data_IF_375133654592
#
_entry.id   IF_375133654592
#
_cell.length_a   1.000
_cell.length_b   1.000
_cell.length_c   1.000
_cell.angle_alpha   90.00
_cell.angle_beta   90.00
_cell.angle_gamma   90.00
#
_symmetry.space_group_name_H-M   'P 1'
#
loop_
_entity.id
_entity.type
_entity.pdbx_description
1 polymer ?
#
# COMPACT_ATOMS: atom_id res chain seq x y z
N UNK A 1 -34.29 3.51 -3.53
CA UNK A 1 -32.87 2.81 -3.62
C UNK A 1 -32.01 3.01 -2.64
N UNK A 2 -31.54 2.16 -2.02
CA UNK A 2 -30.79 2.36 -0.73
C UNK A 2 -29.26 2.10 -1.38
N UNK A 3 -28.35 2.90 -1.75
CA UNK A 3 -27.24 3.22 -2.34
C UNK A 3 -26.20 2.29 -1.50
N UNK A 4 -25.73 1.06 -2.15
CA UNK A 4 -24.85 0.02 -1.28
C UNK A 4 -23.15 0.88 -1.70
N UNK A 5 -22.37 1.28 -0.03
CA UNK A 5 -21.05 1.07 -0.17
C UNK A 5 -20.67 -0.14 -0.74
N UNK A 6 -19.33 0.40 -0.99
CA UNK A 6 -18.35 -0.66 -1.53
C UNK A 6 -18.11 -1.73 -0.36
N UNK A 7 -18.55 -3.04 -0.92
CA UNK A 7 -18.18 -4.14 0.09
C UNK A 7 -16.73 -4.41 0.75
N UNK A 8 -15.64 -3.64 0.07
CA UNK A 8 -14.22 -3.70 0.70
C UNK A 8 -13.51 -2.58 0.10
N UNK A 9 -12.17 -2.82 0.70
CA UNK A 9 -11.67 -1.06 0.76
C UNK A 9 -10.62 -1.46 -0.70
N UNK A 10 -10.02 -0.40 -1.40
CA UNK A 10 -9.41 -1.08 -2.82
C UNK A 10 -8.67 0.45 -3.08
N UNK A 11 -7.25 0.00 -3.38
CA UNK A 11 -6.57 1.32 -3.58
C UNK A 11 -7.07 1.89 -5.07
N UNK A 12 -7.34 3.18 -4.99
CA UNK A 12 -7.65 4.03 -6.33
C UNK A 12 -9.07 3.96 -6.65
N UNK A 13 -10.06 3.27 -5.62
CA UNK A 13 -11.35 3.06 -5.73
C UNK A 13 -12.40 4.38 -5.86
N UNK A 14 -13.16 4.20 -7.42
CA UNK A 14 -13.86 5.47 -7.72
C UNK A 14 -15.18 5.67 -7.29
N UNK A 15 -15.16 5.46 -6.06
CA UNK A 15 -16.53 5.49 -5.12
C UNK A 15 -17.24 6.82 -5.32
N UNK A 16 -16.39 8.17 -4.94
CA UNK A 16 -16.38 9.41 -4.53
C UNK A 16 -16.92 9.69 -6.26
N UNK A 17 -15.87 9.30 -7.05
CA UNK A 17 -16.49 9.80 -8.54
C UNK A 17 -17.40 9.60 -9.16
N UNK A 18 -17.94 7.91 -9.09
CA UNK A 18 -19.31 7.05 -9.33
C UNK A 18 -20.55 7.89 -9.46
N UNK A 19 -20.87 8.45 -8.23
CA UNK A 19 -22.13 9.72 -8.36
C UNK A 19 -21.79 10.27 -9.81
N UNK A 20 -20.61 11.10 -10.07
CA UNK A 20 -20.84 11.50 -11.66
C UNK A 20 -20.86 11.43 -13.03
N UNK A 21 -21.01 9.93 -12.86
CA UNK A 21 -21.34 9.03 -14.02
C UNK A 21 -22.73 9.05 -14.65
N UNK A 22 -23.91 9.14 -13.56
CA UNK A 22 -25.10 8.91 -13.43
C UNK A 22 -25.85 7.18 -13.52
N UNK A 23 -27.40 7.05 -12.85
CA UNK A 23 -27.22 5.91 -12.80
C UNK A 23 -27.37 5.05 -14.26
N UNK A 24 -27.07 3.73 -13.97
CA UNK A 24 -26.98 2.79 -15.47
C UNK A 24 -28.15 3.41 -16.26
N UNK A 25 -27.43 3.09 -17.86
CA UNK A 25 -28.34 3.33 -19.02
C UNK A 25 -29.18 2.12 -19.28
N UNK A 26 -28.70 0.84 -18.88
CA UNK A 26 -29.09 -0.85 -19.47
C UNK A 26 -29.04 -1.43 -18.17
N UNK A 27 -29.91 -2.53 -18.26
CA UNK A 27 -29.64 -3.89 -17.36
C UNK A 27 -28.24 -4.19 -17.40
N UNK A 28 -27.34 -3.96 -17.62
CA UNK A 28 -26.11 -5.23 -17.90
C UNK A 28 -25.46 -3.76 -17.82
N UNK A 29 -24.75 -4.09 -17.07
CA UNK A 29 -23.25 -3.06 -16.46
C UNK A 29 -21.88 -4.21 -16.65
N UNK A 30 -21.42 -3.37 -17.91
CA UNK A 30 -19.42 -3.98 -17.52
C UNK A 30 -18.54 -2.61 -16.78
N UNK A 31 -17.82 -3.10 -15.67
CA UNK A 31 -16.98 -2.44 -14.87
C UNK A 31 -15.36 -3.07 -15.13
N UNK A 32 -14.97 -2.88 -15.73
CA UNK A 32 -13.42 -2.44 -16.38
C UNK A 32 -12.68 -2.03 -15.05
N UNK A 33 -11.81 -2.61 -14.77
CA UNK A 33 -10.93 -2.33 -13.75
C UNK A 33 -11.72 -1.95 -12.20
N UNK A 34 -12.35 -3.69 -12.00
CA UNK A 34 -13.39 -3.20 -11.19
C UNK A 34 -13.00 -2.67 -9.88
N UNK A 35 -11.67 -3.11 -9.25
CA UNK A 35 -11.38 -3.04 -7.49
C UNK A 35 -12.55 -3.17 -7.01
N UNK A 36 -12.96 -2.55 -6.03
CA UNK A 36 -14.32 -3.03 -4.92
C UNK A 36 -15.44 -2.48 -6.12
N UNK A 37 -15.74 -2.39 -7.15
CA UNK A 37 -16.86 -2.33 -8.15
C UNK A 37 -17.74 -0.90 -7.75
N UNK A 38 -17.21 -0.31 -7.51
CA UNK A 38 -17.74 1.16 -6.54
C UNK A 38 -18.62 1.21 -7.71
N UNK A 39 -19.00 1.51 -8.80
CA UNK A 39 -20.07 1.90 -9.44
C UNK A 39 -20.97 1.34 -9.85
N UNK A 40 -20.98 -0.15 -9.96
CA UNK A 40 -21.80 -1.19 -9.71
C UNK A 40 -22.34 -1.44 -8.29
N UNK A 41 -21.95 -1.04 -7.64
CA UNK A 41 -22.36 -1.18 -5.73
C UNK A 41 -23.08 0.18 -5.43
N UNK A 42 -22.52 1.40 -5.98
CA UNK A 42 -23.15 2.72 -5.96
C UNK A 42 -24.43 2.90 -6.35
N UNK A 43 -24.84 2.03 -7.98
CA UNK A 43 -26.30 1.87 -8.55
C UNK A 43 -27.29 0.91 -7.84
N UNK A 44 -26.59 0.08 -7.38
CA UNK A 44 -27.43 -1.18 -7.17
C UNK A 44 -27.54 -2.12 -8.33
N UNK A 45 -26.66 -2.08 -9.38
CA UNK A 45 -26.47 -2.69 -10.34
C UNK A 45 -27.44 -3.97 -10.64
N UNK A 46 -28.45 -4.41 -10.86
CA UNK A 46 -28.99 -5.97 -10.82
C UNK A 46 -28.10 -6.85 -11.84
N UNK A 47 -27.64 -6.61 -12.93
CA UNK A 47 -26.76 -7.37 -13.83
C UNK A 47 -25.28 -6.81 -14.08
N UNK A 48 -24.37 -7.19 -13.53
CA UNK A 48 -23.23 -6.90 -13.84
C UNK A 48 -22.19 -7.80 -14.48
N UNK A 49 -21.36 -7.44 -15.00
CA UNK A 49 -19.86 -8.05 -15.42
C UNK A 49 -18.51 -7.33 -14.92
N UNK A 50 -17.93 -7.95 -13.84
CA UNK A 50 -16.35 -7.56 -13.29
C UNK A 50 -15.33 -7.68 -13.87
N UNK A 51 -14.00 -7.22 -14.44
CA UNK A 51 -13.14 -7.37 -14.96
C UNK A 51 -11.71 -6.67 -14.07
N UNK A 52 -11.10 -7.77 -13.76
CA UNK A 52 -9.75 -6.85 -13.14
C UNK A 52 -8.56 -7.83 -13.04
N UNK A 53 -7.04 -6.96 -13.30
CA UNK A 53 -6.01 -7.66 -13.38
C UNK A 53 -5.58 -8.75 -12.68
N UNK A 54 -6.16 -8.32 -11.13
CA UNK A 54 -5.44 -8.99 -9.93
C UNK A 54 -6.86 -9.93 -10.14
N UNK A 55 -5.67 -11.16 -9.85
CA UNK A 55 -6.57 -13.06 -9.92
C UNK A 55 -7.20 -12.74 -8.14
N UNK A 56 -6.51 -12.06 -7.21
CA UNK A 56 -7.09 -12.26 -5.63
C UNK A 56 -8.31 -10.96 -5.82
N UNK A 57 -8.60 -9.94 -6.58
CA UNK A 57 -9.47 -8.89 -6.85
C UNK A 57 -11.03 -9.77 -7.42
N UNK A 58 -10.57 -10.77 -8.22
CA UNK A 58 -11.28 -11.64 -9.22
C UNK A 58 -11.95 -12.88 -8.29
N UNK A 59 -11.14 -13.59 -7.34
CA UNK A 59 -11.28 -14.56 -6.61
C UNK A 59 -12.07 -13.93 -5.56
N UNK A 60 -12.29 -12.54 -4.98
CA UNK A 60 -12.84 -12.46 -3.98
C UNK A 60 -14.20 -11.74 -4.70
N UNK A 61 -14.22 -10.88 -5.83
CA UNK A 61 -15.58 -10.94 -6.06
C UNK A 61 -16.37 -11.99 -6.70
N UNK A 62 -15.68 -13.40 -6.87
CA UNK A 62 -16.38 -14.87 -7.41
C UNK A 62 -17.24 -15.24 -6.38
N UNK A 63 -16.25 -15.54 -4.94
CA UNK A 63 -16.65 -15.67 -3.70
C UNK A 63 -17.72 -14.84 -3.12
N UNK A 64 -17.98 -13.48 -3.15
CA UNK A 64 -18.99 -12.24 -3.05
C UNK A 64 -19.94 -12.77 -3.49
N UNK A 65 -19.92 -12.76 -5.02
CA UNK A 65 -20.94 -13.14 -5.44
C UNK A 65 -22.00 -14.57 -5.35
N UNK A 66 -21.09 -15.61 -5.02
CA UNK A 66 -21.50 -16.64 -5.03
C UNK A 66 -21.59 -17.48 -3.36
N UNK A 67 -21.41 -16.55 -2.40
CA UNK A 67 -21.45 -16.47 -1.21
C UNK A 67 -22.47 -16.42 -0.48
N UNK A 68 -23.26 -16.80 -0.02
CA UNK A 68 -24.95 -17.11 0.91
C UNK A 68 -24.70 -15.92 1.79
N UNK A 69 -25.39 -15.43 2.75
CA UNK A 69 -25.56 -14.64 3.81
C UNK A 69 -24.56 -15.82 5.18
N UNK A 70 -25.49 -16.93 5.29
CA UNK A 70 -24.06 -18.07 6.05
C UNK A 70 -22.91 -18.23 5.90
N UNK A 71 -22.48 -18.22 4.57
CA UNK A 71 -21.18 -17.62 3.97
C UNK A 71 -20.28 -17.07 4.79
N UNK A 72 -20.86 -15.82 4.76
CA UNK A 72 -19.91 -14.47 5.05
C UNK A 72 -20.08 -14.31 6.44
N UNK A 73 -21.96 -14.54 7.22
CA UNK A 73 -21.59 -14.81 8.84
C UNK A 73 -20.91 -15.80 9.76
N UNK A 74 -20.53 -16.92 8.76
CA UNK A 74 -19.11 -18.07 9.60
C UNK A 74 -17.68 -17.58 9.10
N UNK A 75 -17.15 -16.88 8.78
CA UNK A 75 -16.74 -15.69 8.80
C UNK A 75 -16.21 -14.91 10.67
N UNK A 76 -14.90 -15.38 11.02
CA UNK A 76 -14.84 -14.86 12.02
C UNK A 76 -14.56 -13.32 12.04
N UNK A 77 -15.27 -12.63 12.79
CA UNK A 77 -14.94 -11.25 13.45
C UNK A 77 -13.84 -10.61 14.25
N UNK A 78 -13.06 -11.81 14.95
CA UNK A 78 -12.26 -11.44 15.37
C UNK A 78 -11.30 -12.88 15.35
N UNK A 79 -9.39 -12.50 15.17
CA UNK A 79 -8.21 -13.32 15.59
C UNK A 79 -8.00 -13.52 17.04
N UNK A 80 -7.29 -14.13 17.33
CA UNK A 80 -6.88 -14.31 18.41
C UNK A 80 -4.88 -13.98 18.37
N UNK A 81 -4.90 -15.23 17.27
CA UNK A 81 -3.69 -15.62 16.28
C UNK A 81 -3.84 -15.32 14.96
N UNK A 82 -2.45 -15.20 14.29
CA UNK A 82 -2.47 -15.17 13.05
C UNK A 82 -2.74 -16.16 12.23
N UNK A 83 -1.99 -17.16 12.99
CA UNK A 83 -2.77 -18.76 12.14
C UNK A 83 -4.08 -19.07 11.73
N UNK A 84 -4.70 -18.71 13.44
CA UNK A 84 -6.60 -18.95 12.51
C UNK A 84 -6.62 -18.00 11.38
N UNK A 85 -6.12 -16.67 10.69
CA UNK A 85 -6.27 -16.25 9.83
C UNK A 85 -5.73 -16.90 8.49
N UNK A 86 -4.29 -16.96 8.90
CA UNK A 86 -4.06 -17.92 7.87
C UNK A 86 -4.45 -19.40 7.36
N UNK A 87 -5.28 -19.95 8.13
CA UNK A 87 -5.92 -21.21 8.31
C UNK A 87 -7.24 -21.06 6.90
N UNK A 88 -7.95 -19.27 7.30
CA UNK A 88 -8.71 -19.29 6.40
C UNK A 88 -9.18 -19.69 5.28
N UNK A 89 -10.06 -20.11 4.52
CA UNK A 89 -10.10 -20.42 3.27
C UNK A 89 -9.71 -19.32 2.52
N UNK A 90 -9.02 -19.02 1.03
CA UNK A 90 -8.63 -18.33 0.36
C UNK A 90 -9.81 -16.79 0.26
N UNK A 91 -10.56 -16.89 0.02
CA UNK A 91 -11.41 -16.11 -0.42
C UNK A 91 -11.99 -15.06 0.97
N UNK A 92 -12.49 -16.09 1.22
CA UNK A 92 -12.61 -15.20 3.20
C UNK A 92 -11.17 -14.51 3.91
N UNK A 93 -10.57 -15.30 3.26
CA UNK A 93 -9.23 -14.68 4.02
C UNK A 93 -8.75 -13.72 3.39
N UNK A 94 -8.87 -13.28 1.86
CA UNK A 94 -8.42 -11.88 1.14
C UNK A 94 -9.91 -11.25 1.91
N UNK A 95 -11.95 -11.42 1.68
CA UNK A 95 -12.40 -10.76 2.64
C UNK A 95 -11.60 -9.52 3.69
N UNK A 96 -11.20 -10.17 4.71
CA UNK A 96 -10.51 -10.22 5.85
C UNK A 96 -9.41 -9.44 5.89
N UNK A 97 -8.77 -9.77 4.69
CA UNK A 97 -7.60 -8.74 4.14
C UNK A 97 -7.97 -7.59 3.83
N UNK A 98 -8.85 -7.37 3.13
CA UNK A 98 -8.99 -5.88 2.29
C UNK A 98 -9.80 -5.25 3.54
N UNK A 99 -10.48 -6.08 4.34
CA UNK A 99 -11.13 -4.95 5.73
C UNK A 99 -10.24 -4.43 6.91
N UNK A 100 -9.02 -5.45 7.32
CA UNK A 100 -7.85 -5.13 8.12
C UNK A 100 -6.73 -4.12 7.60
N UNK A 101 -6.54 -4.75 6.22
CA UNK A 101 -5.81 -3.64 5.27
C UNK A 101 -6.77 -2.87 4.35
N UNK A 102 -6.96 -1.49 4.69
CA UNK A 102 -7.29 -0.67 4.02
C UNK A 102 -6.50 -0.82 2.42
N UNK A 103 -6.81 -1.45 1.28
CA UNK A 103 -6.09 -1.10 0.43
C UNK A 103 -4.85 -1.33 -0.03
N UNK A 104 -3.65 -0.84 1.25
CA UNK A 104 -2.35 -0.61 1.09
C UNK A 104 -1.45 -1.33 0.70
N UNK A 105 -1.86 -2.75 1.29
CA UNK A 105 -0.24 -3.89 1.11
C UNK A 105 -0.41 -3.80 -0.31
N UNK A 106 -1.79 -4.79 -1.22
CA UNK A 106 -1.68 -5.11 -2.28
C UNK A 106 -0.80 -4.29 -3.20
N UNK A 107 -1.49 -2.93 -2.82
CA UNK A 107 -0.86 -2.05 -4.13
C UNK A 107 0.77 -1.58 -3.82
N UNK A 108 1.08 -2.02 -3.17
CA UNK A 108 2.46 -1.77 -2.51
C UNK A 108 2.98 -3.27 -3.09
N UNK A 109 2.21 -4.31 -2.67
CA UNK A 109 3.20 -5.75 -3.37
C UNK A 109 2.77 -5.51 -5.49
N UNK A 110 1.93 -5.27 -5.85
CA UNK A 110 1.46 -5.11 -7.60
C UNK A 110 3.04 -4.20 -7.93
N UNK A 111 3.82 -3.29 -7.19
CA UNK A 111 4.95 -2.82 -7.62
C UNK A 111 6.29 -3.62 -7.80
N UNK A 112 6.51 -4.54 -6.98
CA UNK A 112 7.19 -5.46 -6.49
C UNK A 112 7.44 -5.79 -5.30
N UNK A 113 6.92 -7.28 -5.34
CA UNK A 113 7.82 -7.68 -3.90
C UNK A 113 9.13 -8.04 -3.17
N UNK A 114 9.54 -7.56 -4.71
CA UNK A 114 11.17 -7.69 -4.11
C UNK A 114 11.83 -6.16 -3.75
N UNK A 115 11.09 -5.38 -3.52
CA UNK A 115 11.35 -3.81 -2.60
C UNK A 115 11.45 -4.36 -1.69
N UNK A 116 12.00 -3.41 -0.23
CA UNK A 116 12.12 -3.32 1.00
C UNK A 116 11.51 -1.87 1.01
N UNK A 117 10.73 -1.77 2.13
CA UNK A 117 9.94 -0.33 2.76
C UNK A 117 10.50 -0.18 4.08
N UNK A 118 10.16 1.00 4.59
CA UNK A 118 11.08 1.94 5.72
C UNK A 118 9.62 1.82 6.28
N UNK A 119 9.27 1.46 7.29
CA UNK A 119 8.08 1.87 8.36
C UNK A 119 8.62 2.57 9.55
N UNK A 120 7.51 3.10 9.87
CA UNK A 120 7.64 4.00 11.20
C UNK A 120 7.90 3.17 12.57
N UNK A 121 8.70 3.42 13.20
CA UNK A 121 8.80 2.80 14.23
C UNK A 121 8.14 2.92 14.98
N UNK A 122 7.20 4.01 15.24
CA UNK A 122 6.56 4.23 16.23
C UNK A 122 5.05 3.41 15.90
N UNK A 123 4.94 2.48 14.84
CA UNK A 123 4.24 1.93 14.21
C UNK A 123 4.29 0.24 14.82
N UNK A 124 4.87 0.09 16.29
CA UNK A 124 5.17 -0.37 16.69
C UNK A 124 4.62 -0.54 18.10
N UNK A 125 3.75 0.39 18.34
CA UNK A 125 2.99 0.48 19.15
C UNK A 125 1.78 0.16 19.08
N UNK A 126 0.97 -0.38 19.77
CA UNK A 126 -0.30 -1.09 19.91
C UNK A 126 -1.14 -0.76 19.65
N UNK A 127 -1.83 -0.59 18.35
CA UNK A 127 -3.30 -0.30 18.29
C UNK A 127 -4.55 -0.14 19.63
N UNK A 128 -4.92 0.75 20.19
CA UNK A 128 -5.74 0.62 21.29
C UNK A 128 -6.55 -0.70 21.47
N UNK A 129 -7.36 -0.84 19.80
CA UNK A 129 -8.21 -1.76 20.38
C UNK A 129 -7.94 -3.77 19.44
N UNK A 130 -6.82 -3.88 19.25
CA UNK A 130 -6.16 -5.07 18.87
C UNK A 130 -4.55 -5.05 18.39
N UNK A 131 -4.06 -6.02 19.24
CA UNK A 131 -2.61 -6.28 19.80
C UNK A 131 -1.73 -6.37 18.79
N UNK A 132 -1.99 -6.21 17.55
CA UNK A 132 -1.17 -6.68 15.92
C UNK A 132 -0.23 -5.47 15.88
N UNK A 133 1.17 -5.76 15.69
CA UNK A 133 1.49 -4.35 15.02
C UNK A 133 1.61 -4.42 13.86
N UNK A 134 1.83 -3.11 13.02
CA UNK A 134 1.55 -2.79 11.90
C UNK A 134 2.45 -3.22 10.82
N UNK A 135 3.66 -4.01 11.78
CA UNK A 135 4.52 -4.27 10.85
C UNK A 135 4.44 -5.79 10.82
N UNK A 136 3.85 -6.51 11.79
CA UNK A 136 3.35 -8.27 11.59
C UNK A 136 2.41 -7.87 10.51
N UNK A 137 1.84 -7.24 10.24
CA UNK A 137 0.39 -7.10 9.04
C UNK A 137 1.06 -7.09 7.81
N UNK A 138 1.93 -6.24 7.45
CA UNK A 138 2.83 -5.76 6.27
C UNK A 138 3.41 -7.09 6.01
N UNK A 139 4.22 -8.00 7.16
CA UNK A 139 5.08 -9.25 6.66
C UNK A 139 4.15 -10.28 6.31
N UNK A 140 3.00 -10.50 7.24
CA UNK A 140 2.02 -11.36 6.72
C UNK A 140 1.44 -11.09 5.22
N UNK A 141 1.37 -10.16 4.65
CA UNK A 141 1.19 -10.01 3.38
C UNK A 141 2.23 -10.18 2.65
N UNK A 142 3.85 -10.73 2.91
CA UNK A 142 4.58 -11.18 1.99
C UNK A 142 5.06 -9.74 1.69
N UNK A 143 5.30 -8.58 2.35
CA UNK A 143 6.07 -7.51 2.00
C UNK A 143 7.30 -7.39 3.16
N UNK A 144 8.35 -7.08 2.48
CA UNK A 144 9.72 -6.58 3.04
C UNK A 144 9.90 -5.45 3.51
N UNK A 145 9.70 -5.28 4.95
CA UNK A 145 10.16 -4.18 5.78
C UNK A 145 11.09 -3.98 6.87
N UNK A 146 11.49 -3.23 6.97
CA UNK A 146 12.74 -2.72 8.04
C UNK A 146 12.25 -0.86 9.20
N UNK A 147 12.32 -1.26 10.30
CA UNK A 147 12.04 -0.09 11.14
C UNK A 147 12.59 0.87 10.65
N UNK A 148 12.39 1.59 10.64
CA UNK A 148 12.91 3.35 10.21
C UNK A 148 13.84 4.09 10.62
N UNK A 149 14.72 4.74 10.10
CA UNK A 149 15.88 5.70 11.32
C UNK A 149 15.09 7.16 10.93
N UNK A 150 13.98 7.31 12.33
CA UNK A 150 13.15 7.90 12.42
C UNK A 150 13.54 10.09 13.28
N UNK A 151 15.01 10.02 13.22
CA UNK A 151 15.88 11.05 13.60
C UNK A 151 15.08 12.33 12.94
N UNK A 152 14.61 13.25 13.49
CA UNK A 152 13.97 14.54 12.32
C UNK A 152 14.99 15.44 11.69
N UNK A 153 15.72 16.22 12.77
CA UNK A 153 16.65 17.29 12.53
C UNK A 153 17.61 16.35 11.79
N UNK A 154 18.32 15.67 11.91
CA UNK A 154 19.54 14.80 10.87
C UNK A 154 19.00 14.64 9.70
N UNK A 155 17.73 14.22 9.63
CA UNK A 155 16.68 13.61 8.14
C UNK A 155 16.68 15.01 7.09
N UNK A 156 15.95 16.18 7.79
CA UNK A 156 16.02 17.18 7.34
C UNK A 156 17.24 17.94 6.97
N UNK A 157 18.32 17.60 7.64
CA UNK A 157 19.98 18.21 6.96
C UNK A 157 20.22 17.63 5.54
N UNK A 158 19.28 15.61 6.01
CA UNK A 158 20.00 15.30 4.94
C UNK A 158 19.25 15.62 3.62
N UNK A 159 18.05 15.24 3.69
CA UNK A 159 17.42 16.22 2.96
C UNK A 159 17.63 17.25 1.76
N UNK A 160 17.72 18.28 2.84
CA UNK A 160 18.27 19.46 2.39
C UNK A 160 19.43 20.16 1.38
N UNK A 161 20.33 19.06 1.92
CA UNK A 161 21.53 18.39 1.26
C UNK A 161 21.36 18.27 0.29
N UNK A 162 20.88 16.96 -0.08
CA UNK A 162 20.32 16.24 -2.08
C UNK A 162 19.56 17.21 -2.33
N UNK A 163 18.53 17.59 -1.87
CA UNK A 163 17.94 18.97 -3.19
C UNK A 163 18.81 19.32 -3.38
N UNK A 164 19.35 20.61 -2.77
CA UNK A 164 20.62 21.82 -3.17
C UNK A 164 21.53 20.98 -3.78
N UNK A 165 22.30 19.96 -3.47
CA UNK A 165 23.34 19.04 -4.72
C UNK A 165 22.51 18.93 -5.61
N UNK A 166 21.23 18.59 -6.02
CA UNK A 166 20.22 18.00 -7.14
C UNK A 166 20.36 16.82 -7.03
N UNK A 167 20.96 16.14 -5.96
CA UNK A 167 20.88 14.89 -6.21
C UNK A 167 19.83 13.92 -5.56
N UNK A 168 18.63 14.62 -4.92
CA UNK A 168 17.20 14.22 -4.92
C UNK A 168 16.55 14.93 -5.50
N UNK A 169 15.64 14.14 -6.59
CA UNK A 169 14.46 14.36 -7.28
C UNK A 169 13.39 13.81 -7.14
N UNK A 170 12.26 14.66 -7.43
CA UNK A 170 10.50 14.17 -7.86
C UNK A 170 10.43 13.57 -9.04
N UNK A 171 9.37 13.01 -9.28
CA UNK A 171 9.06 12.89 -10.41
C UNK A 171 7.15 13.73 -10.61
N UNK A 172 7.04 14.31 -11.46
CA UNK A 172 5.86 14.82 -11.97
C UNK A 172 4.98 14.26 -11.19
N UNK A 173 4.51 13.59 -11.39
CA UNK A 173 2.92 12.80 -11.33
C UNK A 173 2.87 12.83 -9.34
N UNK A 174 3.91 12.65 -8.43
CA UNK A 174 3.89 12.67 -7.12
C UNK A 174 3.25 13.78 -6.59
N UNK A 175 1.47 14.66 -7.05
CA UNK A 175 1.21 15.55 -6.89
C UNK A 175 0.69 15.51 -5.60
N UNK A 176 0.15 14.71 -4.95
CA UNK A 176 0.52 14.61 -2.95
C UNK A 176 1.90 15.07 -2.54
N UNK A 177 2.28 14.53 -3.22
CA UNK A 177 4.00 15.02 -2.36
C UNK A 177 4.41 16.75 -2.59
N UNK A 178 4.35 16.95 -3.56
CA UNK A 178 4.23 18.23 -4.01
C UNK A 178 3.44 19.14 -3.46
N UNK A 179 2.28 18.60 -3.30
CA UNK A 179 1.18 19.73 -1.93
C UNK A 179 1.55 19.57 -0.57
N UNK A 180 2.12 18.97 0.18
CA UNK A 180 2.44 18.38 1.15
C UNK A 180 4.02 19.58 1.17
N UNK A 181 4.69 19.31 0.43
CA UNK A 181 5.85 20.05 0.10
C UNK A 181 5.80 21.73 0.58
N UNK A 182 4.91 21.77 -0.34
CA UNK A 182 4.66 23.38 -0.28
C UNK A 182 4.31 24.22 1.19
N UNK A 183 3.11 23.19 1.55
CA UNK A 183 3.17 23.66 3.19
C UNK A 183 4.27 23.10 4.38
N UNK A 184 5.09 22.25 3.98
CA UNK A 184 5.74 21.60 4.82
C UNK A 184 6.40 22.79 5.80
N UNK A 185 7.03 23.05 6.37
CA UNK A 185 7.14 24.26 7.76
C UNK A 185 7.47 23.88 8.85
N UNK A 186 8.71 24.86 9.21
CA UNK A 186 9.20 24.92 10.74
C UNK A 186 8.05 25.83 11.58
N UNK A 187 8.12 25.97 12.59
CA UNK A 187 7.91 27.06 13.66
C UNK A 187 8.77 26.83 15.18
N UNK A 188 8.81 28.41 15.44
CA UNK A 188 9.39 28.48 16.44
C UNK A 188 8.61 27.74 17.95
N UNK A 189 9.36 26.93 18.67
CA UNK A 189 8.75 26.73 20.09
C UNK A 189 9.90 26.87 21.33
N UNK A 190 9.57 27.98 22.37
CA UNK A 190 10.28 28.27 23.60
C UNK A 190 9.52 26.52 24.11
N UNK A 191 10.68 25.95 24.50
CA UNK A 191 10.59 24.83 25.49
C UNK A 191 10.61 25.54 26.98
N UNK A 192 10.21 24.41 27.48
CA UNK A 192 9.98 25.09 29.52
C UNK A 192 11.14 25.25 30.02
N UNK A 193 12.26 25.61 29.68
CA UNK A 193 13.72 26.07 30.02
C UNK A 193 13.74 27.29 29.51
N UNK A 194 12.92 27.83 28.41
CA UNK A 194 13.26 29.11 27.96
C UNK A 194 13.67 29.20 26.53
N UNK A 195 14.57 27.85 25.92
CA UNK A 195 14.99 28.12 24.83
C UNK A 195 14.31 27.79 23.74
N UNK A 196 14.10 28.58 22.40
CA UNK A 196 13.61 28.49 21.40
C UNK A 196 14.10 27.60 20.62
N UNK A 197 13.18 26.61 20.15
CA UNK A 197 13.64 25.66 19.16
C UNK A 197 12.85 25.58 17.64
N UNK A 198 13.31 25.42 16.15
CA UNK A 198 12.66 25.03 15.06
C UNK A 198 12.25 23.68 15.12
N UNK A 199 11.03 23.69 15.35
CA UNK A 199 10.02 22.64 15.15
C UNK A 199 9.12 22.10 14.01
N UNK A 200 9.05 20.49 13.43
CA UNK A 200 8.12 20.53 12.55
C UNK A 200 6.68 21.07 12.99
N UNK A 201 6.24 21.16 12.14
CA UNK A 201 4.30 21.60 12.47
C UNK A 201 3.30 20.52 12.17
N UNK A 202 3.17 19.84 12.56
CA UNK A 202 2.88 18.19 12.08
C UNK A 202 1.11 18.46 11.61
N UNK A 203 1.15 18.90 10.45
CA UNK A 203 -0.01 19.13 9.82
C UNK A 203 0.29 18.72 8.60
N UNK A 204 -0.12 17.92 7.63
CA UNK A 204 -0.20 17.26 6.28
C UNK A 204 1.28 16.93 6.01
N UNK A 205 1.84 16.15 6.95
CA UNK A 205 3.35 16.46 6.67
C UNK A 205 3.62 15.08 6.41
N UNK A 206 2.61 13.81 6.07
CA UNK A 206 2.43 12.34 6.12
C UNK A 206 3.78 11.63 5.50
N UNK A 207 3.77 12.30 4.18
CA UNK A 207 4.74 12.23 2.82
C UNK A 207 6.29 13.27 2.51
N UNK A 208 6.15 13.44 3.62
CA UNK A 208 7.53 14.53 3.92
C UNK A 208 7.61 13.76 5.30
N UNK A 209 7.23 12.68 5.75
CA UNK A 209 7.85 11.81 7.12
C UNK A 209 8.09 10.44 6.33
N UNK A 210 7.52 9.89 5.31
CA UNK A 210 7.70 8.75 4.73
C UNK A 210 8.64 9.30 3.67
N UNK A 211 8.97 10.42 2.80
CA UNK A 211 10.27 10.47 2.26
C UNK A 211 11.76 10.96 3.23
N UNK A 212 11.30 11.15 4.55
CA UNK A 212 12.63 11.22 5.63
C UNK A 212 12.61 9.69 5.69
N UNK A 213 11.69 9.43 6.32
CA UNK A 213 12.40 7.48 6.19
C UNK A 213 12.72 6.67 5.63
N UNK A 214 12.36 7.30 4.22
CA UNK A 214 12.82 6.29 2.79
C UNK A 214 14.66 6.85 2.61
N UNK A 215 14.86 8.22 2.71
CA UNK A 215 16.01 8.76 2.87
C UNK A 215 16.82 8.37 4.28
N UNK A 216 16.71 8.93 5.63
CA UNK A 216 17.61 8.04 6.43
C UNK A 216 17.95 7.01 6.17
N UNK A 217 17.27 5.72 5.66
CA UNK A 217 17.06 4.26 6.01
C UNK A 217 17.19 3.71 4.71
N UNK A 218 17.89 5.04 3.42
CA UNK A 218 18.15 4.25 2.50
C UNK A 218 19.17 2.98 1.87
N UNK A 219 20.09 3.05 2.68
CA UNK A 219 20.68 2.21 2.59
C UNK A 219 20.74 0.90 3.42
N UNK A 220 19.56 0.54 3.49
CA UNK A 220 18.48 -0.76 4.03
C UNK A 220 17.78 -1.14 3.13
N UNK A 221 17.03 -0.10 2.67
CA UNK A 221 15.67 -0.87 1.41
C UNK A 221 16.33 -0.46 0.49
N UNK A 222 17.25 0.17 -0.08
CA UNK A 222 17.71 0.73 -1.59
C UNK A 222 17.85 -0.83 -2.12
N UNK A 223 17.43 -1.43 -3.13
CA UNK A 223 17.38 -2.87 -4.17
C UNK A 223 17.22 -2.07 -5.11
N UNK A 224 17.66 -3.13 -6.25
CA UNK A 224 17.79 -3.28 -7.57
C UNK A 224 16.27 -4.72 -7.85
N UNK A 225 15.83 -4.45 -8.73
CA UNK A 225 14.70 -5.73 -9.17
C UNK A 225 16.01 -6.70 -9.60
N UNK A 226 15.92 -8.29 -9.15
CA UNK A 226 17.07 -8.86 -9.68
C UNK A 226 16.83 -9.46 -11.08
N UNK A 227 17.54 -9.45 -11.30
CA UNK A 227 18.03 -9.98 -13.47
C UNK A 227 17.39 -11.24 -12.74
N UNK A 228 16.42 -11.90 -13.61
CA UNK A 228 15.95 -12.80 -13.65
C UNK A 228 16.91 -13.89 -13.86
N UNK A 229 16.97 -15.20 -13.43
CA UNK A 229 17.83 -16.31 -13.53
C UNK A 229 18.77 -16.16 -15.11
N UNK A 230 19.85 -15.79 -15.15
CA UNK A 230 20.18 -16.23 -16.66
C UNK A 230 20.27 -17.47 -16.40
N UNK A 231 19.45 -18.35 -17.18
CA UNK A 231 19.07 -20.08 -17.62
C UNK A 231 20.90 -20.02 -18.32
N UNK A 232 21.83 -20.87 -17.48
CA UNK A 232 23.34 -21.06 -17.62
C UNK A 232 22.92 -21.29 -18.87
N UNK A 233 23.66 -20.43 -20.07
CA UNK A 233 23.88 -20.84 -21.25
C UNK A 233 25.75 -21.68 -20.58
N UNK A 234 25.57 -22.52 -20.81
CA UNK A 234 26.66 -23.31 -20.54
C UNK A 234 28.01 -23.36 -21.75
N UNK A 235 28.84 -22.26 -21.16
CA UNK A 235 29.50 -21.87 -22.51
C UNK A 235 30.43 -22.74 -22.57
N UNK A 236 30.03 -23.79 -24.07
CA UNK A 236 30.68 -24.88 -24.73
C UNK A 236 31.45 -23.61 -25.02
N UNK A 237 33.29 -23.92 -24.01
CA UNK A 237 34.54 -23.59 -24.57
C UNK A 237 34.67 -23.94 -25.69
N UNK A 238 34.49 -22.94 -26.74
CA UNK A 238 35.09 -22.94 -28.62
C UNK A 238 36.41 -23.78 -28.15
N UNK A 239 36.54 -24.70 -28.71
CA UNK A 239 37.18 -25.66 -29.75
C UNK A 239 38.97 -25.16 -28.70
N UNK A 240 39.10 -26.19 -27.97
CA UNK A 240 40.66 -26.59 -27.08
C UNK A 240 41.62 -26.61 -28.33
N UNK A 241 41.45 -26.98 -29.34
CA UNK A 241 42.84 -27.13 -30.47
C UNK A 241 43.09 -26.09 -31.35
N UNK A 242 42.25 -24.56 -31.56
CA UNK A 242 42.83 -23.56 -32.13
C UNK A 242 43.06 -22.11 -31.18
N UNK A 243 44.49 -22.73 -30.70
CA UNK A 243 45.15 -21.48 -30.02
C UNK A 243 45.64 -20.62 -30.69
N UNK A 244 45.03 -18.72 -30.04
CA UNK A 244 45.82 -18.14 -30.44
C UNK A 244 46.94 -17.51 -29.07
#
# INVERSE_FOLDING_TARGET
MTQLRPFFSYYGAKYTGAKHYGPPRRDLVIEPFAGSACYSTRWAVPRVRLYDVSPDICDLWDFLIRSSERDIASIPDAFEHDDEFLSLPRAPRLLCAFWVSKGRAEAIKSRGAWMTGAIDPASRGRTQDEGKRLIDQYEAYGLNVVPAINAVLPGLDHIWSLLSLGRLKFFRHLSNTADEYRFYRREIKEDKLGVSRAIVVKSNDHLMDALRYAIMTWDRIAKVKPAGERVGQSHRVADSKAGY
#
